data_IF_538847535388
#
_entry.id   IF_538847535388
#
_cell.length_a   1.000
_cell.length_b   1.000
_cell.length_c   1.000
_cell.angle_alpha   90.00
_cell.angle_beta   90.00
_cell.angle_gamma   90.00
#
_symmetry.space_group_name_H-M   'P 1'
#
loop_
_entity.id
_entity.type
_entity.pdbx_description
1 polymer ?
#
# COMPACT_ATOMS: atom_id res chain seq x y z
N UNK A 1 -14.42 -11.23 -10.50
CA UNK A 1 -13.33 -10.96 -10.74
C UNK A 1 -12.33 -11.78 -11.41
N UNK A 2 -11.55 -11.76 -12.31
CA UNK A 2 -10.07 -12.47 -12.25
C UNK A 2 -9.12 -12.15 -11.53
N UNK A 3 -8.10 -12.95 -11.45
CA UNK A 3 -7.08 -13.12 -10.75
C UNK A 3 -6.49 -11.82 -10.57
N UNK A 4 -5.57 -11.35 -12.10
CA UNK A 4 -5.37 -10.07 -12.58
C UNK A 4 -6.33 -8.59 -12.11
N UNK A 5 -7.40 -8.26 -12.03
CA UNK A 5 -8.63 -8.05 -11.57
C UNK A 5 -7.92 -7.49 -9.57
N UNK A 6 -7.78 -8.42 -9.39
CA UNK A 6 -8.13 -8.87 -8.06
C UNK A 6 -6.27 -8.39 -7.36
N UNK A 7 -5.25 -8.76 -8.29
CA UNK A 7 -4.32 -7.97 -8.02
C UNK A 7 -3.88 -6.97 -8.21
N UNK A 8 -4.50 -5.83 -8.87
CA UNK A 8 -4.60 -4.72 -9.72
C UNK A 8 -5.47 -3.68 -7.82
N UNK A 9 -6.34 -4.50 -7.47
CA UNK A 9 -7.17 -4.27 -6.72
C UNK A 9 -6.41 -4.08 -5.29
N UNK A 10 -6.06 -4.57 -5.32
CA UNK A 10 -4.79 -4.86 -3.88
C UNK A 10 -3.29 -4.10 -4.12
N UNK A 11 -2.75 -3.89 -5.43
CA UNK A 11 -2.23 -2.68 -5.68
C UNK A 11 -2.45 -1.20 -5.73
N UNK A 12 -3.70 -0.95 -5.51
CA UNK A 12 -4.06 0.03 -5.50
C UNK A 12 -4.52 0.51 -3.88
N UNK A 13 -5.21 -0.38 -3.29
CA UNK A 13 -5.45 -0.30 -1.77
C UNK A 13 -3.81 -0.57 -0.95
N UNK A 14 -2.86 -0.96 -1.46
CA UNK A 14 -1.53 -0.82 -1.38
C UNK A 14 -0.47 0.81 -1.61
N UNK A 15 -1.24 1.39 -2.90
CA UNK A 15 -0.72 2.62 -3.19
C UNK A 15 -1.55 3.79 -2.16
N UNK A 16 -3.24 3.46 -2.09
CA UNK A 16 -3.67 4.33 -1.34
C UNK A 16 -2.75 4.46 -0.09
N UNK A 17 -2.59 3.44 0.81
CA UNK A 17 -2.09 3.23 1.94
C UNK A 17 -0.15 3.66 2.62
N UNK A 18 0.47 3.90 0.95
CA UNK A 18 1.43 4.07 1.25
C UNK A 18 1.52 5.35 0.39
N UNK A 19 1.20 5.86 -0.01
CA UNK A 19 0.92 7.63 -0.71
C UNK A 19 0.39 8.54 0.05
N UNK A 20 -0.44 7.98 1.15
CA UNK A 20 -1.44 8.53 2.37
C UNK A 20 -0.38 9.48 3.23
N UNK A 21 -0.64 10.15 3.52
CA UNK A 21 -0.31 10.94 4.98
C UNK A 21 -0.53 10.15 6.14
N UNK A 22 0.13 10.33 7.29
CA UNK A 22 0.60 9.41 8.88
C UNK A 22 1.39 8.13 8.99
N UNK A 23 1.19 7.21 9.44
CA UNK A 23 1.79 5.81 9.39
C UNK A 23 1.27 4.94 8.80
N UNK A 24 1.97 4.22 7.80
CA UNK A 24 1.52 3.41 6.83
C UNK A 24 1.54 1.63 7.78
N UNK A 25 1.04 0.95 8.12
CA UNK A 25 1.05 -0.58 8.59
C UNK A 25 0.46 -1.56 8.04
N UNK A 26 1.88 -2.28 7.07
CA UNK A 26 1.71 -3.47 6.33
C UNK A 26 1.49 -4.95 7.14
N UNK A 27 0.92 -5.36 6.63
CA UNK A 27 0.64 -6.79 7.26
C UNK A 27 1.63 -7.87 7.02
N UNK A 28 2.33 -8.71 7.37
CA UNK A 28 3.06 -9.61 7.04
C UNK A 28 2.97 -10.09 5.81
N UNK A 29 3.31 -10.55 4.26
CA UNK A 29 3.18 -11.37 3.32
C UNK A 29 2.05 -10.53 2.41
N UNK A 30 1.49 -9.71 2.97
CA UNK A 30 0.34 -8.67 1.75
C UNK A 30 0.72 -8.44 0.67
N UNK A 31 2.39 -8.14 0.53
CA UNK A 31 3.03 -8.14 -0.41
C UNK A 31 3.49 -9.02 -1.62
N UNK A 32 2.85 -10.30 -1.30
CA UNK A 32 3.11 -11.57 -1.92
C UNK A 32 1.44 -12.23 -1.97
N UNK A 33 0.47 -11.19 -1.23
CA UNK A 33 -0.46 -11.44 -1.93
C UNK A 33 -1.13 -12.76 -0.78
N UNK A 34 -0.83 -12.92 0.48
CA UNK A 34 -0.59 -13.79 1.24
C UNK A 34 -2.45 -14.08 1.27
N UNK A 35 -2.60 -15.68 1.51
CA UNK A 35 -3.78 -16.02 1.88
C UNK A 35 -3.76 -17.35 3.20
N UNK A 36 -5.23 -16.65 3.49
CA UNK A 36 -5.43 -17.26 4.70
C UNK A 36 -6.28 -18.58 4.31
N UNK A 37 -6.94 -19.49 3.60
CA UNK A 37 -7.78 -19.46 2.58
C UNK A 37 -9.11 -19.53 2.89
N UNK A 38 -9.84 -18.24 3.68
CA UNK A 38 -10.87 -17.13 4.00
C UNK A 38 -11.33 -17.74 5.45
N UNK A 39 -9.93 -18.09 5.98
CA UNK A 39 -10.23 -18.11 7.37
C UNK A 39 -10.28 -16.70 8.40
N UNK A 40 -10.84 -16.06 8.47
CA UNK A 40 -11.12 -14.78 9.12
C UNK A 40 -10.14 -14.08 10.24
N UNK A 41 -10.83 -16.12 11.08
CA UNK A 41 -9.85 -15.30 12.59
C UNK A 41 -9.26 -16.84 13.26
N UNK A 42 -7.43 -16.88 12.75
CA UNK A 42 -6.80 -17.89 12.41
C UNK A 42 -5.93 -18.06 13.70
N UNK A 43 -6.52 -17.29 14.83
CA UNK A 43 -5.46 -17.19 16.08
C UNK A 43 -4.78 -18.44 16.55
N UNK A 44 -5.43 -19.73 16.27
CA UNK A 44 -5.45 -21.17 16.49
C UNK A 44 -5.08 -22.00 15.44
N UNK A 45 -5.18 -21.61 14.06
CA UNK A 45 -5.30 -22.54 12.82
C UNK A 45 -3.95 -22.82 12.85
N UNK A 46 -3.69 -24.32 12.14
CA UNK A 46 -2.32 -25.10 11.77
C UNK A 46 -1.35 -23.63 10.94
N UNK A 47 -0.35 -23.81 11.02
CA UNK A 47 0.75 -23.85 10.19
C UNK A 47 0.05 -23.22 8.42
N UNK A 48 -0.25 -24.59 7.95
CA UNK A 48 -0.99 -24.85 6.56
C UNK A 48 -1.93 -23.68 6.64
N UNK A 49 -2.47 -22.70 7.37
CA UNK A 49 -3.17 -21.62 7.52
C UNK A 49 -2.24 -20.26 7.44
N UNK A 50 -1.79 -20.52 8.76
CA UNK A 50 -0.72 -18.84 9.08
C UNK A 50 0.89 -18.47 8.73
N UNK A 51 1.10 -20.06 8.02
CA UNK A 51 2.71 -19.97 7.51
C UNK A 51 3.06 -19.03 6.79
N UNK A 52 4.18 -18.46 6.42
CA UNK A 52 4.80 -17.69 5.20
C UNK A 52 4.96 -18.29 4.20
N UNK A 53 4.36 -18.59 2.84
CA UNK A 53 4.50 -19.48 1.91
C UNK A 53 5.63 -18.29 0.90
N UNK A 54 6.79 -19.17 0.91
CA UNK A 54 7.66 -18.63 0.41
C UNK A 54 7.88 -18.71 -1.18
N UNK A 55 7.17 -19.93 -1.64
CA UNK A 55 7.33 -20.23 -2.97
C UNK A 55 6.23 -19.20 -3.53
N UNK A 56 5.08 -19.09 -2.72
CA UNK A 56 4.23 -17.49 -2.83
C UNK A 56 4.88 -16.14 -3.14
N UNK A 57 5.72 -16.34 -2.04
CA UNK A 57 6.46 -14.98 -2.33
C UNK A 57 7.61 -15.19 -3.62
N UNK A 58 8.38 -16.10 -4.12
CA UNK A 58 8.62 -16.28 -5.22
C UNK A 58 7.41 -15.94 -6.33
N UNK A 59 6.36 -16.56 -6.56
CA UNK A 59 5.70 -16.77 -7.59
C UNK A 59 4.89 -15.30 -7.66
N UNK A 60 4.90 -14.35 -6.65
CA UNK A 60 4.23 -13.18 -7.30
C UNK A 60 5.42 -11.94 -6.76
N UNK A 61 6.45 -11.96 -7.46
CA UNK A 61 7.50 -11.44 -7.33
C UNK A 61 7.68 -10.36 -7.80
N UNK A 62 6.78 -10.02 -9.13
CA UNK A 62 6.18 -8.58 -9.43
C UNK A 62 4.66 -8.16 -8.29
N UNK A 63 4.39 -8.19 -7.70
CA UNK A 63 3.91 -7.64 -6.82
C UNK A 63 4.80 -7.37 -5.18
N UNK A 64 5.47 -7.61 -5.34
CA UNK A 64 6.67 -7.79 -4.11
C UNK A 64 7.37 -5.96 -4.38
N UNK A 65 7.86 -6.40 -5.86
CA UNK A 65 8.85 -5.28 -6.32
C UNK A 65 8.09 -3.92 -6.46
N UNK A 66 6.56 -3.92 -7.00
CA UNK A 66 5.57 -3.04 -6.98
C UNK A 66 5.34 -2.71 -5.21
N UNK A 67 5.53 -2.91 -4.59
CA UNK A 67 5.16 -2.64 -3.31
C UNK A 67 6.38 -1.96 -2.66
N UNK A 68 7.69 -2.37 -2.88
CA UNK A 68 9.28 -2.12 -2.59
C UNK A 68 9.00 -0.24 -3.09
N UNK A 69 8.98 -0.41 -4.72
CA UNK A 69 9.05 0.97 -5.31
C UNK A 69 8.07 1.91 -4.35
N UNK A 70 6.89 1.76 -4.30
CA UNK A 70 6.38 2.10 -3.36
C UNK A 70 6.76 3.12 -2.08
N UNK A 71 7.10 2.22 -1.17
CA UNK A 71 8.17 2.18 0.22
C UNK A 71 9.19 3.20 -0.21
N UNK A 72 10.14 3.35 -1.17
CA UNK A 72 11.02 3.83 -1.89
C UNK A 72 10.39 5.16 -2.32
N UNK A 73 9.21 5.25 -3.17
CA UNK A 73 9.05 6.67 -3.21
C UNK A 73 8.95 6.99 -1.96
N UNK A 74 8.15 6.72 -0.97
CA UNK A 74 7.64 7.09 0.38
C UNK A 74 9.00 7.78 1.58
N UNK A 75 9.91 6.60 1.48
CA UNK A 75 10.85 7.27 1.93
C UNK A 75 12.33 8.28 1.21
N UNK A 76 11.47 8.54 -0.04
CA UNK A 76 12.68 9.49 -0.61
C UNK A 76 12.03 10.89 -0.67
N UNK A 77 10.92 10.73 -0.89
CA UNK A 77 10.42 12.37 -0.71
C UNK A 77 8.68 12.44 0.38
N UNK A 78 9.96 13.61 1.47
CA UNK A 78 8.99 13.98 2.56
C UNK A 78 8.19 14.55 2.52
N UNK A 79 7.73 14.67 1.47
CA UNK A 79 6.27 15.11 1.47
C UNK A 79 5.07 13.96 1.40
N UNK A 80 5.47 13.04 1.27
CA UNK A 80 3.99 12.33 2.25
C UNK A 80 4.24 11.53 3.54
N UNK A 81 4.88 12.28 4.44
CA UNK A 81 5.31 12.28 5.86
C UNK A 81 5.37 13.24 6.45
N UNK A 82 4.54 14.41 5.93
CA UNK A 82 4.54 15.77 6.98
C UNK A 82 3.84 15.22 8.35
N UNK A 83 4.29 16.05 9.10
CA UNK A 83 4.07 15.59 11.18
C UNK A 83 2.93 16.64 11.41
N UNK A 84 2.26 17.52 10.96
CA UNK A 84 1.43 18.22 11.44
C UNK A 84 0.31 18.96 10.20
N UNK A 85 -0.80 18.73 11.21
CA UNK A 85 -2.17 19.22 10.32
C UNK A 85 -1.88 20.11 9.51
N UNK A 86 -1.14 21.43 9.92
CA UNK A 86 -1.32 22.73 9.27
C UNK A 86 -0.15 22.00 7.83
N UNK A 87 0.78 21.82 8.01
CA UNK A 87 1.40 21.42 6.64
C UNK A 87 0.72 20.75 5.92
N UNK A 88 0.04 19.71 6.40
CA UNK A 88 -1.23 18.97 5.53
C UNK A 88 -1.98 19.98 4.72
N UNK A 89 -2.60 20.48 5.56
CA UNK A 89 -3.59 21.67 5.22
C UNK A 89 -2.76 22.62 4.04
N UNK A 90 -2.09 23.40 4.08
CA UNK A 90 -1.00 24.09 3.75
C UNK A 90 -0.21 23.18 1.56
N UNK A 91 -0.41 22.01 2.47
CA UNK A 91 0.54 21.39 1.03
C UNK A 91 -0.31 20.28 0.43
N UNK A 92 -1.47 19.73 0.34
CA UNK A 92 -2.11 18.61 -0.10
C UNK A 92 -3.40 19.36 -0.76
N UNK A 93 -3.26 19.59 -1.93
CA UNK A 93 -4.48 20.07 -2.44
C UNK A 93 -5.32 18.54 -3.21
N UNK A 94 -6.39 18.60 -3.10
CA UNK A 94 -7.49 17.42 -4.23
C UNK A 94 -7.80 18.65 -5.31
N UNK A 95 -7.35 17.59 -6.46
CA UNK A 95 -8.04 18.67 -7.63
C UNK A 95 -9.49 17.60 -8.23
N UNK A 96 -9.89 18.44 -9.33
CA UNK A 96 -11.39 17.87 -9.83
C UNK A 96 -11.07 16.22 -10.56
N UNK A 97 -11.95 15.38 -10.44
CA UNK A 97 -11.46 13.77 -10.84
C UNK A 97 -13.07 13.35 -11.19
N UNK A 98 -12.61 12.82 -12.24
CA UNK A 98 -13.86 11.59 -12.43
C UNK A 98 -14.51 10.72 -11.35
N UNK A 99 -15.89 11.00 -11.63
CA UNK A 99 -16.30 9.42 -10.58
C UNK A 99 -15.68 8.30 -10.05
N UNK A 100 -15.49 7.72 -9.06
CA UNK A 100 -14.66 6.76 -8.41
C UNK A 100 -13.13 6.86 -8.70
N UNK A 101 -12.51 7.98 -8.85
CA UNK A 101 -11.32 8.71 -8.65
C UNK A 101 -10.69 9.64 -7.44
N UNK A 102 -9.93 8.99 -7.02
CA UNK A 102 -9.49 10.36 -5.74
C UNK A 102 -7.83 11.04 -6.54
N UNK A 103 -7.88 12.26 -6.53
CA UNK A 103 -7.03 13.02 -7.34
C UNK A 103 -5.66 13.98 -6.28
N UNK A 104 -4.79 13.97 -5.99
CA UNK A 104 -4.39 15.20 -5.59
C UNK A 104 -2.87 15.42 -5.78
N UNK A 105 -2.43 16.42 -5.25
CA UNK A 105 -1.17 17.24 -5.73
C UNK A 105 -0.74 17.52 -4.24
N UNK A 106 0.94 17.10 -3.85
CA UNK A 106 1.81 17.64 -2.79
C UNK A 106 2.21 18.35 -2.99
N UNK A 107 2.27 19.95 -2.97
CA UNK A 107 3.54 20.50 -2.85
C UNK A 107 4.84 20.31 -2.04
N UNK A 108 5.46 19.62 -2.72
CA UNK A 108 7.40 19.56 -2.19
C UNK A 108 7.68 20.91 -1.22
N UNK A 109 8.76 20.43 -0.06
CA UNK A 109 9.45 21.03 -0.08
C UNK A 109 10.71 22.16 -0.78
N UNK A 110 10.34 23.29 -0.85
CA UNK A 110 11.61 23.82 -1.73
C UNK A 110 13.05 23.50 -1.95
N UNK A 111 13.34 22.31 -0.57
CA UNK A 111 14.95 21.97 -1.05
C UNK A 111 15.05 20.33 -1.29
N UNK A 112 14.14 20.03 -1.98
CA UNK A 112 13.85 18.20 -2.15
C UNK A 112 14.48 17.90 -3.37
#
# INVERSE_FOLDING_TARGET
DSEEVRKQMHKLSSSILLTSQGVPFLHAGQEFMRTKYGDHNSYKSPDSINQMDWLRRATFNNEVDYMKGLIELRKKYSAFRMTSAEQIKTHVSFIDAPENTVAYTIEGNKNE
#
